data_IF_528434326093
#
_entry.id   IF_528434326093
#
_cell.length_a   1.000
_cell.length_b   1.000
_cell.length_c   1.000
_cell.angle_alpha   90.00
_cell.angle_beta   90.00
_cell.angle_gamma   90.00
#
_symmetry.space_group_name_H-M   'P 1'
#
loop_
_entity.id
_entity.type
_entity.pdbx_description
1 polymer ?
#
# COMPACT_ATOMS: atom_id res chain seq x y z
N UNK A 1 4.12 -24.16 5.49
CA UNK A 1 2.52 -23.03 5.91
C UNK A 1 2.53 -21.78 4.44
N UNK A 2 3.70 -21.29 3.85
CA UNK A 2 4.00 -20.96 2.73
C UNK A 2 3.78 -21.91 1.37
N UNK A 3 3.32 -22.73 1.34
CA UNK A 3 3.72 -23.02 0.01
C UNK A 3 1.98 -23.72 -0.73
N UNK A 4 2.32 -23.53 -1.85
CA UNK A 4 0.92 -23.32 -2.65
C UNK A 4 0.37 -25.09 -1.93
N UNK A 5 -0.91 -25.39 -2.22
CA UNK A 5 -1.52 -26.13 -2.83
C UNK A 5 -1.61 -26.90 -3.44
N UNK A 6 -1.66 -28.16 -3.59
CA UNK A 6 -1.71 -29.28 -4.82
C UNK A 6 -2.67 -30.42 -5.02
N UNK A 7 -3.26 -29.78 -6.86
CA UNK A 7 -2.22 -29.12 -7.50
C UNK A 7 -3.00 -26.98 -7.00
N UNK A 8 -2.22 -26.14 -7.34
CA UNK A 8 -2.37 -24.85 -7.17
C UNK A 8 -3.75 -24.54 -7.14
N UNK A 9 -4.59 -23.39 -6.70
CA UNK A 9 -6.03 -23.42 -7.15
C UNK A 9 -5.73 -22.35 -6.81
N UNK A 10 -6.02 -20.98 -8.04
CA UNK A 10 -5.99 -19.48 -7.67
C UNK A 10 -7.56 -19.40 -7.61
N UNK A 11 -8.10 -18.57 -6.57
CA UNK A 11 -9.76 -18.85 -6.33
C UNK A 11 -10.05 -17.07 -6.15
N UNK A 12 -9.36 -16.10 -6.43
CA UNK A 12 -9.01 -14.38 -6.70
C UNK A 12 -8.60 -14.04 -7.53
N UNK A 13 -9.10 -12.68 -8.03
CA UNK A 13 -8.34 -12.23 -8.81
C UNK A 13 -7.20 -11.10 -8.08
N UNK A 14 -6.13 -11.30 -8.73
CA UNK A 14 -4.92 -11.12 -8.04
C UNK A 14 -4.31 -9.99 -9.29
N UNK A 15 -5.20 -8.83 -8.70
CA UNK A 15 -4.91 -7.30 -9.23
C UNK A 15 -3.29 -6.59 -9.06
N UNK A 16 -2.57 -7.26 -7.85
CA UNK A 16 -1.47 -6.72 -7.33
C UNK A 16 -0.25 -7.04 -8.73
N UNK A 17 -1.02 -8.28 -9.70
CA UNK A 17 0.39 -8.88 -10.49
C UNK A 17 -0.11 -8.18 -11.77
N UNK A 18 -1.62 -8.06 -11.80
CA UNK A 18 -1.95 -7.14 -13.45
C UNK A 18 -0.59 -5.98 -13.15
N UNK A 19 -1.00 -5.95 -14.98
CA UNK A 19 0.08 -4.17 -15.73
C UNK A 19 -0.70 -3.07 -14.58
N UNK A 20 0.15 -2.40 -14.40
CA UNK A 20 -0.45 -0.92 -13.76
C UNK A 20 -0.97 -0.40 -14.76
N UNK A 21 -1.71 0.52 -14.22
CA UNK A 21 -2.45 1.61 -15.15
C UNK A 21 -1.70 2.51 -15.63
N UNK A 22 -0.82 2.72 -17.05
CA UNK A 22 -0.21 3.78 -17.43
C UNK A 22 -0.63 4.95 -17.51
N UNK A 23 0.16 5.96 -17.68
CA UNK A 23 -0.26 7.05 -17.84
C UNK A 23 -0.89 7.78 -19.24
N UNK A 24 -1.92 8.62 -19.22
CA UNK A 24 -2.87 9.00 -20.91
C UNK A 24 -1.69 9.13 -21.28
N UNK A 25 -1.15 9.34 -22.65
CA UNK A 25 -0.29 9.45 -23.62
C UNK A 25 -0.41 11.07 -23.45
N UNK A 26 -1.89 11.47 -23.88
CA UNK A 26 -1.92 13.35 -23.90
C UNK A 26 -2.00 13.96 -22.25
N UNK A 27 -1.58 13.36 -21.09
CA UNK A 27 -0.75 13.95 -20.17
C UNK A 27 0.40 13.79 -19.35
N UNK A 28 1.21 13.01 -20.54
CA UNK A 28 2.57 12.70 -20.47
C UNK A 28 3.37 14.20 -19.86
N UNK A 29 3.86 14.61 -19.15
CA UNK A 29 4.50 15.80 -18.48
C UNK A 29 6.42 15.11 -18.81
N UNK A 30 6.99 16.16 -20.00
CA UNK A 30 8.62 15.60 -20.01
C UNK A 30 8.83 15.58 -18.43
N UNK A 31 9.66 14.21 -18.35
CA UNK A 31 10.06 14.16 -16.96
C UNK A 31 10.97 14.83 -16.23
N UNK A 32 10.13 15.63 -15.59
CA UNK A 32 11.67 16.59 -14.65
C UNK A 32 12.39 15.37 -13.64
N UNK A 33 13.93 15.24 -13.06
CA UNK A 33 14.68 14.43 -12.62
C UNK A 33 13.51 14.65 -10.98
N UNK A 34 14.00 13.06 -11.00
CA UNK A 34 13.75 12.31 -9.69
C UNK A 34 14.04 13.57 -8.37
N UNK A 35 13.72 13.19 -7.34
CA UNK A 35 14.23 14.18 -6.06
C UNK A 35 13.36 13.70 -4.40
N UNK A 36 14.34 13.40 -3.59
CA UNK A 36 13.61 12.78 -2.24
C UNK A 36 13.39 14.28 -1.36
N UNK A 37 12.13 13.87 -0.62
CA UNK A 37 12.07 15.06 0.58
C UNK A 37 11.78 13.98 1.64
N UNK A 38 11.79 14.94 3.12
CA UNK A 38 11.75 14.08 4.10
C UNK A 38 10.08 15.13 4.32
N UNK A 39 9.19 14.94 4.84
CA UNK A 39 7.72 15.43 4.99
C UNK A 39 7.72 15.32 6.86
N UNK A 40 7.75 15.83 7.94
CA UNK A 40 7.62 15.69 9.13
C UNK A 40 6.20 15.95 9.21
N UNK A 41 5.05 14.91 9.70
CA UNK A 41 3.81 14.81 9.91
C UNK A 41 3.59 15.35 11.72
N UNK A 42 2.91 15.92 12.16
CA UNK A 42 2.92 16.64 14.16
C UNK A 42 1.71 15.23 14.04
N UNK A 43 1.46 15.44 15.60
CA UNK A 43 0.66 14.67 16.25
C UNK A 43 -0.66 15.33 15.95
N UNK A 44 -1.00 16.95 16.18
CA UNK A 44 -1.86 17.98 16.01
C UNK A 44 -2.50 17.75 14.29
N UNK A 45 -1.56 17.47 13.40
CA UNK A 45 -1.54 17.31 11.96
C UNK A 45 -2.73 15.68 11.83
N UNK A 46 -2.04 14.88 12.48
CA UNK A 46 -2.65 13.69 12.23
C UNK A 46 -4.49 13.61 12.43
N UNK A 47 -4.17 14.64 14.21
CA UNK A 47 -5.88 13.97 14.65
C UNK A 47 -6.57 15.06 13.82
N UNK A 48 -5.97 16.24 13.55
CA UNK A 48 -6.79 16.89 12.19
C UNK A 48 -7.64 16.21 11.08
N UNK A 49 -6.20 15.47 10.47
CA UNK A 49 -7.13 14.11 9.52
C UNK A 49 -7.85 13.00 10.05
N UNK A 50 -8.09 12.76 11.33
CA UNK A 50 -8.75 12.24 11.50
C UNK A 50 -10.28 12.27 12.12
N UNK A 51 -9.89 13.55 12.89
CA UNK A 51 -11.09 14.58 12.96
C UNK A 51 -12.11 14.70 11.74
N UNK A 52 -11.39 15.15 10.78
CA UNK A 52 -12.08 15.59 9.18
C UNK A 52 -12.46 14.02 8.55
N UNK A 53 -11.79 12.87 8.38
CA UNK A 53 -12.19 11.87 7.94
C UNK A 53 -13.59 11.62 8.89
N UNK A 54 -13.69 11.52 10.44
CA UNK A 54 -14.71 11.21 11.27
C UNK A 54 -15.66 12.26 10.78
N UNK A 55 -15.92 13.43 10.52
CA UNK A 55 -16.90 14.26 10.37
C UNK A 55 -17.89 14.15 8.92
N UNK A 56 -16.81 13.19 8.37
CA UNK A 56 -17.01 13.81 6.44
C UNK A 56 -17.89 11.81 6.78
N UNK A 57 -18.94 11.62 7.91
CA UNK A 57 -19.43 10.42 7.98
C UNK A 57 -18.99 9.10 7.88
N UNK A 58 -17.73 9.04 8.27
CA UNK A 58 -17.20 8.00 8.00
C UNK A 58 -16.90 7.35 9.35
N UNK A 59 -16.49 5.62 9.15
CA UNK A 59 -16.44 4.41 10.00
C UNK A 59 -15.02 4.79 10.73
N UNK A 60 -14.44 4.51 11.90
CA UNK A 60 -13.37 4.81 12.63
C UNK A 60 -11.98 3.95 11.66
N UNK A 61 -11.85 5.05 11.04
CA UNK A 61 -10.42 4.06 10.38
C UNK A 61 -8.87 4.22 11.45
N UNK A 62 -7.88 3.71 10.49
CA UNK A 62 -6.84 3.45 11.54
C UNK A 62 -5.82 4.82 11.20
N UNK A 63 -5.03 5.16 12.14
CA UNK A 63 -4.45 6.36 11.94
C UNK A 63 -3.61 6.02 10.15
N UNK A 64 -2.40 4.59 9.83
CA UNK A 64 -2.29 4.68 8.96
C UNK A 64 -3.14 4.62 7.51
N UNK A 65 -4.04 3.94 7.83
CA UNK A 65 -5.42 4.30 6.68
C UNK A 65 -5.57 5.90 5.93
N UNK A 66 -6.15 6.93 7.26
CA UNK A 66 -6.43 8.05 7.14
C UNK A 66 -5.11 8.50 6.11
N UNK A 67 -3.67 8.44 6.99
CA UNK A 67 -2.67 9.09 6.17
C UNK A 67 -2.13 8.57 5.05
N UNK A 68 -2.57 7.40 4.55
CA UNK A 68 -2.38 6.89 3.28
C UNK A 68 -3.62 7.42 2.28
N UNK A 69 -4.95 7.33 2.76
CA UNK A 69 -5.25 8.10 1.90
C UNK A 69 -5.02 9.54 1.72
N UNK A 70 -4.70 10.45 2.74
CA UNK A 70 -4.17 11.34 2.34
C UNK A 70 -3.64 11.57 1.44
N UNK A 71 -2.11 11.28 1.64
CA UNK A 71 -1.21 10.92 0.75
C UNK A 71 -1.55 10.31 -0.64
N UNK A 72 -2.16 9.66 -1.10
CA UNK A 72 -2.58 8.89 -2.35
C UNK A 72 -3.40 10.88 -3.25
N UNK A 73 -4.48 10.94 -2.14
CA UNK A 73 -5.29 12.15 -2.36
C UNK A 73 -4.20 13.65 -3.00
N UNK A 74 -3.24 13.46 -2.10
CA UNK A 74 -2.19 14.96 -2.28
C UNK A 74 -1.41 14.77 -3.82
N UNK A 75 -0.43 13.08 -3.60
CA UNK A 75 -0.14 12.79 -4.90
C UNK A 75 -0.94 12.90 -6.35
N UNK A 76 -1.93 12.07 -6.51
CA UNK A 76 -2.90 12.82 -7.10
C UNK A 76 -3.11 13.92 -8.05
N UNK A 77 -3.17 15.13 -6.85
CA UNK A 77 -3.30 16.35 -7.13
C UNK A 77 -2.29 17.39 -7.27
N UNK A 78 -1.12 16.80 -6.56
CA UNK A 78 0.61 17.57 -7.22
C UNK A 78 1.41 16.95 -8.54
N UNK A 79 0.50 15.68 -9.22
CA UNK A 79 0.85 15.13 -10.40
C UNK A 79 0.04 15.94 -11.48
N UNK A 80 -1.47 16.38 -10.84
CA UNK A 80 -2.17 17.19 -11.81
C UNK A 80 -2.83 16.04 -12.89
N UNK A 81 -3.25 14.65 -11.85
CA UNK A 81 -3.85 13.62 -13.01
C UNK A 81 -4.87 13.71 -13.71
N UNK A 82 -5.48 13.82 -14.95
CA UNK A 82 -6.50 13.54 -15.15
C UNK A 82 -7.78 12.90 -14.27
N UNK A 83 -9.13 13.49 -14.19
CA UNK A 83 -9.78 12.87 -12.91
C UNK A 83 -10.52 11.37 -13.93
N UNK A 84 -10.30 10.97 -15.29
CA UNK A 84 -10.61 9.82 -15.57
C UNK A 84 -9.43 8.87 -15.35
N UNK A 85 -8.41 9.53 -15.09
CA UNK A 85 -7.26 8.22 -15.31
C UNK A 85 -7.10 7.72 -13.81
N UNK A 86 -7.07 6.29 -14.11
CA UNK A 86 -7.39 5.21 -13.16
C UNK A 86 -5.48 5.28 -11.94
N UNK A 87 -5.72 5.09 -10.97
CA UNK A 87 -4.31 5.06 -10.16
C UNK A 87 -4.38 3.60 -9.51
N UNK A 88 -3.29 3.43 -9.13
CA UNK A 88 -2.99 2.19 -7.98
C UNK A 88 -2.26 2.65 -6.76
N UNK A 89 -2.49 2.18 -5.96
CA UNK A 89 -2.01 2.25 -4.81
C UNK A 89 -1.36 1.03 -4.36
N UNK A 90 0.24 0.97 -3.63
CA UNK A 90 0.53 -0.40 -3.40
C UNK A 90 0.64 -0.20 -2.10
N UNK A 91 0.21 -1.20 -0.98
CA UNK A 91 0.34 -1.12 0.46
C UNK A 91 1.21 -2.73 0.75
N UNK A 92 1.92 -2.58 1.13
CA UNK A 92 2.68 -3.51 1.54
C UNK A 92 2.02 -4.06 3.05
N UNK A 93 1.58 -5.11 3.19
CA UNK A 93 0.50 -6.18 4.23
C UNK A 93 1.52 -7.24 4.40
N UNK A 94 1.67 -7.10 5.60
CA UNK A 94 2.57 -8.51 6.74
C UNK A 94 1.50 -9.70 6.99
N UNK A 95 1.39 -11.08 6.30
CA UNK A 95 0.69 -11.75 6.43
C UNK A 95 0.98 -12.53 7.10
N UNK A 96 1.86 -12.62 8.52
CA UNK A 96 2.03 -13.78 9.51
C UNK A 96 1.16 -13.92 10.27
N UNK A 97 0.29 -12.54 10.99
CA UNK A 97 -0.70 -12.84 11.73
C UNK A 97 -2.04 -13.03 11.36
N UNK A 98 -2.21 -13.04 9.69
CA UNK A 98 -3.57 -13.19 8.77
C UNK A 98 -3.45 -14.79 7.68
N UNK A 99 -2.48 -15.05 7.94
CA UNK A 99 -2.62 -16.65 7.65
C UNK A 99 -3.46 -17.42 8.53
N UNK A 100 -3.65 -19.01 8.48
CA UNK A 100 -4.36 -19.61 9.34
C UNK A 100 -3.71 -21.23 8.75
N UNK A 101 -2.78 -21.72 9.59
CA UNK A 101 -2.40 -20.67 11.31
C UNK A 101 -1.48 -20.12 11.11
N UNK A 102 -1.45 -19.07 11.53
CA UNK A 102 -0.50 -18.17 11.78
C UNK A 102 0.85 -18.32 11.92
N UNK A 103 1.70 -18.01 11.80
CA UNK A 103 3.24 -17.56 11.80
C UNK A 103 4.10 -17.50 12.64
N UNK A 104 4.83 -18.69 13.50
CA UNK A 104 5.17 -18.53 14.87
C UNK A 104 5.88 -17.05 15.11
N UNK A 105 5.89 -16.66 16.08
CA UNK A 105 7.00 -15.49 16.40
C UNK A 105 8.41 -15.72 16.19
N UNK A 106 9.34 -15.15 15.70
CA UNK A 106 10.49 -15.13 15.13
C UNK A 106 11.11 -15.82 13.98
N UNK A 107 9.61 -16.17 12.93
CA UNK A 107 9.83 -16.50 11.49
C UNK A 107 10.76 -15.61 11.05
N UNK A 108 11.79 -16.00 10.20
CA UNK A 108 12.77 -15.45 9.63
C UNK A 108 12.73 -15.78 8.16
N UNK A 109 11.94 -14.91 7.28
CA UNK A 109 11.95 -15.19 5.92
C UNK A 109 10.34 -13.55 6.17
N UNK A 110 10.26 -13.64 4.07
CA UNK A 110 9.54 -12.42 3.64
C UNK A 110 7.85 -13.42 3.77
N UNK A 111 7.17 -12.65 4.54
CA UNK A 111 5.60 -12.90 4.18
C UNK A 111 4.88 -11.73 3.86
N UNK A 112 5.52 -10.80 2.86
CA UNK A 112 4.86 -9.71 2.79
C UNK A 112 4.18 -9.45 1.49
N UNK A 113 2.55 -9.52 1.49
CA UNK A 113 1.50 -9.18 0.57
C UNK A 113 1.32 -7.97 -0.22
N UNK A 114 0.97 -7.57 -0.84
CA UNK A 114 0.41 -6.33 -1.18
C UNK A 114 -1.40 -6.07 -1.62
N UNK A 115 -1.78 -5.09 -0.99
CA UNK A 115 -3.35 -4.69 -0.80
C UNK A 115 -3.06 -3.76 -1.99
N UNK A 116 -3.92 -3.90 -2.85
CA UNK A 116 -3.80 -2.84 -4.43
C UNK A 116 -4.78 -2.40 -4.27
N UNK A 117 -5.67 -1.44 -4.14
CA UNK A 117 -6.69 0.02 -4.14
C UNK A 117 -6.55 0.52 -5.27
N UNK A 118 -7.69 0.76 -6.17
CA UNK A 118 -7.40 0.98 -7.22
C UNK A 118 -8.73 2.09 -7.48
N UNK A 119 -8.46 3.11 -7.99
CA UNK A 119 -9.85 4.05 -7.86
C UNK A 119 -9.06 5.23 -9.08
N UNK A 120 -10.44 6.19 -9.75
CA UNK A 120 -9.97 7.44 -10.60
C UNK A 120 -9.67 8.39 -10.00
N UNK A 121 -8.43 9.01 -10.40
CA UNK A 121 -8.04 9.85 -9.98
C UNK A 121 -9.15 11.40 -9.34
N UNK A 122 -9.80 11.48 -10.19
CA UNK A 122 -11.62 12.23 -10.17
C UNK A 122 -11.85 11.73 -8.61
N UNK A 123 -11.76 10.78 -8.55
CA UNK A 123 -12.65 9.96 -7.13
C UNK A 123 -12.55 10.43 -6.15
N UNK A 124 -10.73 10.21 -6.11
CA UNK A 124 -9.70 10.56 -4.78
C UNK A 124 -9.68 12.10 -4.43
N UNK A 125 -9.74 12.66 -5.73
CA UNK A 125 -9.34 14.24 -5.57
C UNK A 125 -10.88 15.04 -5.32
N UNK A 126 -11.79 14.87 -5.60
CA UNK A 126 -13.22 15.64 -5.41
C UNK A 126 -14.02 14.95 -4.11
N UNK A 127 -13.94 13.78 -3.81
CA UNK A 127 -14.24 12.84 -2.50
C UNK A 127 -14.07 13.08 -1.48
N UNK A 128 -14.91 12.54 -0.09
CA UNK A 128 -13.93 12.86 0.79
C UNK A 128 -12.91 12.06 1.52
N UNK A 129 -12.09 12.19 2.41
CA UNK A 129 -10.88 11.45 3.04
C UNK A 129 -11.41 10.21 3.40
N UNK A 130 -12.35 10.39 4.10
CA UNK A 130 -13.13 9.31 4.60
C UNK A 130 -12.97 7.93 3.63
N UNK A 131 -13.92 8.90 2.25
CA UNK A 131 -14.16 7.74 1.06
C UNK A 131 -12.82 6.54 0.75
N UNK A 132 -11.90 7.45 0.58
CA UNK A 132 -10.69 6.92 0.03
C UNK A 132 -10.28 6.16 1.51
N UNK A 133 -9.96 6.29 2.20
CA UNK A 133 -9.58 5.49 3.75
C UNK A 133 -10.51 4.53 3.53
N UNK A 134 -11.69 4.49 3.98
CA UNK A 134 -12.47 3.19 3.15
C UNK A 134 -12.05 2.45 2.23
N UNK A 135 -11.56 2.88 1.24
CA UNK A 135 -11.53 2.03 -0.04
C UNK A 135 -10.26 1.26 0.45
N UNK A 136 -9.59 1.41 0.86
CA UNK A 136 -7.86 1.61 1.38
C UNK A 136 -8.35 0.18 2.32
N UNK A 137 -9.02 0.80 3.47
CA UNK A 137 -9.61 -0.55 4.67
C UNK A 137 -10.14 -1.43 4.03
N UNK A 138 -11.18 -1.33 3.09
CA UNK A 138 -11.68 -2.41 2.50
C UNK A 138 -11.20 -3.29 1.26
N UNK A 139 -9.59 -3.08 0.86
CA UNK A 139 -8.87 -3.61 -0.25
C UNK A 139 -7.92 -4.22 1.36
N UNK A 140 -7.72 -3.89 2.46
CA UNK A 140 -7.00 -4.25 3.32
C UNK A 140 -7.47 -5.54 3.97
N UNK A 141 -8.74 -5.50 4.71
CA UNK A 141 -9.33 -6.56 5.19
C UNK A 141 -10.04 -7.63 4.29
N UNK A 142 -10.14 -7.48 2.90
CA UNK A 142 -9.76 -8.94 1.59
C UNK A 142 -8.20 -9.47 1.53
N UNK A 143 -8.11 -9.41 2.46
CA UNK A 143 -6.38 -9.80 2.58
C UNK A 143 -6.55 -11.16 3.66
N UNK A 144 -7.26 -11.81 3.77
CA UNK A 144 -7.56 -12.66 4.58
C UNK A 144 -6.36 -13.71 4.09
N UNK A 145 -6.55 -15.07 5.14
CA UNK A 145 -5.77 -16.23 4.77
C UNK A 145 -6.08 -16.88 3.31
N UNK A 146 -8.17 -16.87 3.08
CA UNK A 146 -8.22 -17.56 1.63
C UNK A 146 -7.22 -16.51 0.56
N UNK A 147 -7.61 -15.12 0.60
CA UNK A 147 -6.90 -14.46 -0.28
C UNK A 147 -5.22 -14.72 -0.57
N UNK A 148 -5.03 -14.66 0.91
CA UNK A 148 -3.09 -14.68 0.50
C UNK A 148 -2.81 -16.17 0.21
N UNK A 149 -3.67 -17.53 0.58
CA UNK A 149 -3.70 -18.26 -0.17
C UNK A 149 -3.64 -18.55 -1.24
N UNK A 150 -4.51 -18.45 -1.86
CA UNK A 150 -4.74 -17.87 -3.23
C UNK A 150 -3.70 -16.92 -4.16
N UNK A 151 -3.34 -15.82 -3.67
CA UNK A 151 -1.93 -15.66 -4.35
C UNK A 151 -0.28 -16.43 -4.23
N UNK A 152 -0.55 -17.68 -3.03
CA UNK A 152 0.42 -17.93 -3.43
C UNK A 152 0.50 -19.29 -4.46
N UNK A 153 -1.63 -19.79 -4.40
CA UNK A 153 -1.32 -20.73 -5.81
C UNK A 153 -1.21 -19.82 -6.75
N UNK A 154 -1.60 -18.99 -7.23
CA UNK A 154 -1.29 -17.53 -7.88
C UNK A 154 -0.13 -17.80 -8.56
N UNK A 155 0.97 -17.52 -7.40
CA UNK A 155 2.59 -17.12 -8.18
C UNK A 155 2.85 -18.62 -8.67
N UNK A 156 2.88 -19.85 -7.97
CA UNK A 156 3.00 -20.92 -8.12
C UNK A 156 2.61 -21.73 -9.40
N UNK A 157 1.61 -21.16 -10.08
CA UNK A 157 0.72 -21.58 -11.22
C UNK A 157 1.44 -20.55 -12.65
N UNK A 158 2.13 -19.56 -12.14
CA UNK A 158 2.64 -18.68 -13.91
C UNK A 158 4.16 -19.35 -13.69
N UNK A 159 3.93 -19.84 -15.67
CA UNK A 159 5.06 -20.20 -16.01
C UNK A 159 6.17 -19.40 -15.88
N UNK A 160 6.28 -17.81 -15.58
CA UNK A 160 7.67 -16.96 -15.84
C UNK A 160 7.20 -15.70 -14.33
N UNK A 161 7.75 -16.17 -13.44
CA UNK A 161 7.35 -15.12 -12.23
C UNK A 161 8.40 -14.37 -12.46
N UNK A 162 9.60 -14.09 -13.34
CA UNK A 162 9.95 -13.24 -13.03
C UNK A 162 9.43 -11.82 -13.81
N UNK A 163 8.17 -12.04 -14.79
CA UNK A 163 7.24 -11.33 -15.39
C UNK A 163 6.42 -10.51 -14.22
N UNK A 164 6.43 -11.06 -13.18
CA UNK A 164 5.56 -10.31 -11.91
C UNK A 164 6.41 -9.53 -11.03
N UNK A 165 7.56 -9.40 -11.50
CA UNK A 165 8.39 -8.44 -10.54
C UNK A 165 8.48 -7.41 -10.66
N UNK A 166 7.68 -6.35 -9.81
CA UNK A 166 7.39 -5.46 -9.61
C UNK A 166 8.66 -4.14 -10.25
N UNK A 167 9.50 -3.86 -10.89
CA UNK A 167 10.30 -2.90 -10.91
C UNK A 167 9.55 -1.01 -10.50
N UNK A 168 10.39 -0.42 -10.34
CA UNK A 168 9.94 0.97 -10.39
C UNK A 168 9.38 1.68 -10.93
N UNK A 169 9.48 1.26 -12.27
CA UNK A 169 7.91 1.64 -13.22
C UNK A 169 6.44 1.13 -12.85
N UNK A 170 6.34 0.29 -11.72
CA UNK A 170 5.06 0.36 -11.58
C UNK A 170 4.21 0.77 -10.15
N UNK A 171 5.30 1.97 -9.98
CA UNK A 171 5.32 2.89 -8.82
C UNK A 171 4.97 4.38 -9.24
N UNK A 172 5.70 4.23 -10.71
CA UNK A 172 5.65 5.83 -11.46
C UNK A 172 4.28 6.37 -11.91
N UNK A 173 4.39 7.87 -11.91
CA UNK A 173 2.64 8.25 -12.33
C UNK A 173 1.99 7.49 -13.42
N UNK A 174 1.09 7.22 -13.32
CA UNK A 174 -0.09 7.74 -12.02
C UNK A 174 0.10 6.95 -10.92
N UNK A 175 0.98 5.72 -10.46
CA UNK A 175 0.71 4.97 -9.17
C UNK A 175 1.63 5.17 -8.35
N UNK A 176 1.70 4.87 -6.73
CA UNK A 176 2.00 5.14 -5.63
C UNK A 176 2.28 3.61 -4.81
N UNK A 177 3.31 3.69 -4.28
CA UNK A 177 3.79 3.24 -2.98
C UNK A 177 3.93 3.39 -1.94
N UNK A 178 3.22 3.02 -0.82
CA UNK A 178 3.34 3.28 0.61
C UNK A 178 3.92 2.38 1.30
N UNK A 179 5.14 2.18 1.94
CA UNK A 179 5.69 1.25 2.69
C UNK A 179 5.66 2.06 4.12
N UNK A 180 4.44 1.70 5.28
CA UNK A 180 4.69 1.58 6.34
C UNK A 180 5.61 1.11 7.07
N UNK A 181 7.01 1.36 7.47
CA UNK A 181 7.61 1.04 8.50
C UNK A 181 7.64 1.14 10.42
N UNK A 182 6.15 2.03 10.38
CA UNK A 182 5.73 2.11 12.03
C UNK A 182 5.42 1.52 12.66
N UNK A 183 5.21 0.21 12.61
CA UNK A 183 5.52 -1.25 12.84
C UNK A 183 6.78 -1.47 13.76
N UNK A 184 7.78 -1.02 13.24
CA UNK A 184 9.16 -2.15 13.12
C UNK A 184 9.82 -1.31 14.87
N UNK A 185 10.10 -2.53 15.53
CA UNK A 185 11.03 -1.94 16.96
C UNK A 185 12.51 -1.37 16.97
N UNK A 186 12.39 -0.56 15.41
CA UNK A 186 13.47 0.06 15.49
C UNK A 186 13.99 0.99 16.99
N UNK A 187 13.05 2.11 17.24
CA UNK A 187 13.54 2.62 18.90
C UNK A 187 13.80 1.64 19.66
N UNK A 188 13.70 0.07 19.80
CA UNK A 188 14.16 -0.03 21.24
C UNK A 188 15.34 -1.03 20.44
N UNK A 189 16.26 -1.20 19.39
CA UNK A 189 17.74 -1.25 19.29
C UNK A 189 18.61 -0.19 20.15
N UNK A 190 18.28 -0.41 21.57
CA UNK A 190 19.66 -0.40 22.87
C UNK A 190 20.82 -1.36 22.51
N UNK A 191 22.12 -1.21 21.98
CA UNK A 191 22.94 -2.22 21.88
C UNK A 191 24.11 -1.49 23.39
N UNK A 192 23.87 -0.87 24.40
CA UNK A 192 24.81 -0.20 25.28
C UNK A 192 24.75 1.22 25.27
N UNK A 193 24.41 2.01 24.47
CA UNK A 193 24.51 3.09 24.01
C UNK A 193 23.42 4.00 23.77
N UNK A 194 22.48 3.69 24.04
CA UNK A 194 21.35 3.67 24.54
C UNK A 194 20.24 4.07 23.16
N UNK A 195 19.07 4.02 23.08
CA UNK A 195 17.27 4.01 22.07
C UNK A 195 18.18 5.01 20.98
N UNK A 196 17.99 4.23 19.77
CA UNK A 196 17.90 5.17 18.13
C UNK A 196 16.94 7.01 18.49
N UNK A 197 17.58 8.30 18.37
CA UNK A 197 17.35 9.25 18.37
C UNK A 197 16.45 9.73 16.79
N UNK A 198 17.06 8.87 15.86
CA UNK A 198 16.82 9.04 14.28
C UNK A 198 16.59 8.40 13.78
N UNK A 199 15.62 7.32 12.67
CA UNK A 199 15.99 6.54 11.63
C UNK A 199 15.13 7.07 10.60
N UNK A 200 15.61 6.54 9.14
CA UNK A 200 14.73 6.63 8.27
C UNK A 200 15.93 6.43 6.61
N UNK A 201 15.39 6.74 5.22
CA UNK A 201 16.17 6.98 4.39
C UNK A 201 17.09 8.07 4.41
N UNK A 202 18.23 8.46 3.60
CA UNK A 202 18.30 9.98 3.44
C UNK A 202 17.70 10.56 2.22
#
# INVERSE_FOLDING_TARGET
>A
LLRAREPPIPTYDHVEYHAPPAMSPSAQKPGSGSSTTMLKLTLDQLNTLKVKAKSEGGQTHSTYEILAAHIWRCACKARGLPDDQLTKLYVATDGRSRLSPRLPPGYLGNVVFTATPVAKSGDLTSGSLSNTARLIHSTLMKMDDGYLRSAIDYLESQKDISALIRGPSYFASPNLNINAWTRLPVHDADFGWGRPIFWGTP
#
